data_IF_409856400863
#
_entry.id   IF_409856400863
#
_cell.length_a   1.000
_cell.length_b   1.000
_cell.length_c   1.000
_cell.angle_alpha   90.00
_cell.angle_beta   90.00
_cell.angle_gamma   90.00
#
_symmetry.space_group_name_H-M   'P 1'
#
loop_
_entity.id
_entity.type
_entity.pdbx_description
1 polymer ?
#
# COMPACT_ATOMS: atom_id res chain seq x y z
N UNK A 1 -25.13 16.44 -72.07
CA UNK A 1 -24.28 16.70 -71.57
C UNK A 1 -23.53 17.52 -70.67
N UNK A 2 -23.04 17.77 -69.37
CA UNK A 2 -22.59 18.57 -68.49
C UNK A 2 -23.63 19.91 -68.12
N UNK A 3 -23.48 20.22 -66.56
CA UNK A 3 -22.36 20.06 -65.15
C UNK A 3 -22.99 19.22 -64.11
N UNK A 4 -22.60 18.84 -63.58
CA UNK A 4 -22.61 18.48 -61.81
C UNK A 4 -21.76 19.47 -61.86
N UNK A 5 -21.74 20.48 -60.37
CA UNK A 5 -20.79 21.42 -59.20
C UNK A 5 -21.92 21.11 -58.30
N UNK A 6 -21.28 20.04 -57.35
CA UNK A 6 -21.67 19.58 -55.92
C UNK A 6 -21.83 21.06 -55.04
N UNK A 7 -23.29 21.14 -53.99
CA UNK A 7 -23.12 22.02 -53.10
C UNK A 7 -22.78 21.92 -51.67
N UNK A 8 -22.07 22.64 -51.35
CA UNK A 8 -21.72 23.46 -49.96
C UNK A 8 -21.35 21.72 -48.71
N UNK A 9 -20.36 22.07 -47.80
CA UNK A 9 -19.83 21.69 -46.54
C UNK A 9 -21.29 21.92 -45.51
N UNK A 10 -21.27 21.01 -45.13
CA UNK A 10 -21.97 20.38 -43.80
C UNK A 10 -20.76 20.07 -42.47
N UNK A 11 -20.49 20.94 -42.14
CA UNK A 11 -19.56 20.73 -40.76
C UNK A 11 -20.50 20.01 -39.60
N UNK A 12 -19.36 19.25 -38.80
CA UNK A 12 -19.18 18.85 -37.21
C UNK A 12 -20.45 18.43 -36.94
N UNK A 13 -20.73 17.24 -36.39
CA UNK A 13 -20.76 17.11 -35.06
C UNK A 13 -20.44 15.05 -34.53
N UNK A 14 -18.69 15.49 -34.34
CA UNK A 14 -18.74 14.37 -33.49
C UNK A 14 -19.37 14.52 -32.13
N UNK A 15 -20.44 13.63 -31.88
CA UNK A 15 -20.94 13.76 -30.36
C UNK A 15 -19.97 12.14 -29.84
N UNK A 16 -19.00 12.94 -29.10
CA UNK A 16 -18.37 12.10 -28.30
C UNK A 16 -19.21 11.91 -26.93
N UNK A 17 -19.81 10.70 -26.77
CA UNK A 17 -20.48 9.69 -26.27
C UNK A 17 -19.46 9.49 -24.97
N UNK A 18 -18.51 10.44 -24.43
CA UNK A 18 -17.93 9.93 -22.99
C UNK A 18 -18.98 8.98 -21.96
N UNK A 19 -18.41 8.07 -22.30
CA UNK A 19 -20.00 7.00 -21.27
C UNK A 19 -18.95 7.28 -19.93
N UNK A 20 -19.67 7.68 -19.27
CA UNK A 20 -19.41 7.78 -17.86
C UNK A 20 -19.53 6.48 -17.12
N UNK A 21 -18.28 5.83 -17.00
CA UNK A 21 -18.12 4.61 -16.47
C UNK A 21 -17.99 4.93 -14.67
N UNK A 22 -19.86 5.31 -14.03
CA UNK A 22 -19.20 5.22 -12.69
C UNK A 22 -19.18 3.95 -12.51
N UNK A 23 -17.62 3.86 -12.34
CA UNK A 23 -17.42 2.47 -11.33
C UNK A 23 -18.42 2.47 -10.32
N UNK A 24 -18.94 1.03 -10.28
CA UNK A 24 -18.65 0.78 -8.75
C UNK A 24 -17.23 0.70 -8.05
N UNK A 25 -16.73 1.76 -8.28
CA UNK A 25 -15.19 1.78 -7.55
C UNK A 25 -14.79 1.58 -6.09
N UNK A 26 -14.17 0.60 -5.87
CA UNK A 26 -13.71 0.60 -4.77
C UNK A 26 -12.86 2.07 -3.82
N UNK A 27 -13.53 1.72 -2.49
CA UNK A 27 -13.30 3.64 -2.14
C UNK A 27 -12.05 4.14 -2.23
N UNK A 28 -11.74 5.21 -3.02
CA UNK A 28 -10.65 6.18 -3.36
C UNK A 28 -9.23 5.46 -1.86
N UNK A 29 -7.93 5.30 -2.87
CA UNK A 29 -6.85 5.41 -1.70
C UNK A 29 -6.55 6.90 -1.88
N UNK A 30 -6.53 6.82 -0.27
CA UNK A 30 -6.18 7.79 0.49
C UNK A 30 -4.89 7.56 1.37
N UNK A 31 -3.96 8.41 1.77
CA UNK A 31 -3.26 8.62 3.27
C UNK A 31 -4.02 7.95 4.04
N UNK A 32 -5.40 8.20 4.74
CA UNK A 32 -5.92 8.14 5.79
C UNK A 32 -6.33 6.39 6.00
N UNK A 33 -6.27 6.17 4.88
CA UNK A 33 -7.23 4.61 4.30
C UNK A 33 -6.06 4.02 4.47
N UNK A 34 -4.67 4.19 3.84
CA UNK A 34 -3.43 3.57 3.82
C UNK A 34 -2.89 2.99 5.01
N UNK A 35 -2.90 4.45 5.50
CA UNK A 35 -2.32 4.13 7.09
C UNK A 35 -2.80 3.47 8.38
N UNK A 36 -4.42 3.55 7.72
CA UNK A 36 -5.46 2.70 8.73
C UNK A 36 -5.37 1.26 8.14
N UNK A 37 -4.75 0.80 7.20
CA UNK A 37 -5.03 -0.91 6.54
C UNK A 37 -3.14 -1.56 7.22
N UNK A 38 -2.48 -0.10 6.63
CA UNK A 38 -1.12 -0.72 7.11
C UNK A 38 -0.17 -0.99 8.41
N UNK A 39 -0.75 -0.47 9.38
CA UNK A 39 -0.71 -0.41 10.78
C UNK A 39 -1.19 -1.75 11.49
N UNK A 40 -2.26 -2.51 11.22
CA UNK A 40 -2.71 -3.75 11.44
C UNK A 40 -2.02 -4.84 11.68
N UNK A 41 -1.84 -4.67 9.74
CA UNK A 41 -0.99 -5.57 9.02
C UNK A 41 0.04 -5.94 9.52
N UNK A 42 0.93 -4.59 9.10
CA UNK A 42 2.58 -4.66 9.65
C UNK A 42 2.48 -5.42 11.20
N UNK A 43 1.64 -4.74 12.23
CA UNK A 43 2.09 -4.86 13.64
C UNK A 43 1.45 -6.52 13.30
N UNK A 44 0.72 -7.00 13.25
CA UNK A 44 0.02 -8.64 13.10
C UNK A 44 1.48 -9.46 12.55
N UNK A 45 1.86 -8.72 11.01
CA UNK A 45 3.51 -9.31 11.09
C UNK A 45 4.36 -9.48 11.60
N UNK A 46 4.94 -8.80 12.68
CA UNK A 46 5.46 -8.39 13.15
C UNK A 46 5.66 -9.43 14.43
N UNK A 47 4.23 -9.76 14.84
CA UNK A 47 4.71 -10.40 16.05
C UNK A 47 4.09 -11.93 15.37
N UNK A 48 3.79 -11.71 13.97
CA UNK A 48 3.93 -13.34 13.54
C UNK A 48 5.40 -13.55 13.62
N UNK A 49 6.08 -12.93 13.31
CA UNK A 49 7.85 -13.02 12.90
C UNK A 49 8.48 -13.02 14.33
N UNK A 50 8.12 -12.45 15.52
CA UNK A 50 8.28 -12.80 17.33
C UNK A 50 8.37 -14.34 17.14
N UNK A 51 7.23 -14.68 17.15
CA UNK A 51 6.45 -16.43 17.29
C UNK A 51 7.92 -17.23 16.75
N UNK A 52 7.87 -17.08 15.26
CA UNK A 52 8.36 -17.61 14.50
C UNK A 52 9.94 -17.53 15.40
N UNK A 53 10.76 -16.65 15.76
CA UNK A 53 12.22 -16.58 16.10
C UNK A 53 12.12 -17.18 17.97
N UNK A 54 10.54 -17.46 18.41
CA UNK A 54 10.41 -17.98 19.73
C UNK A 54 10.73 -16.83 20.69
N UNK A 55 10.41 -15.49 20.42
CA UNK A 55 10.29 -14.34 21.34
C UNK A 55 9.20 -13.89 21.85
N UNK A 56 8.96 -14.30 23.20
CA UNK A 56 7.70 -14.43 24.20
C UNK A 56 7.30 -13.02 24.39
N UNK A 57 6.06 -12.79 24.35
CA UNK A 57 5.36 -11.47 25.16
C UNK A 57 5.24 -10.51 24.43
N UNK A 58 5.47 -10.50 23.03
CA UNK A 58 5.26 -9.36 22.14
C UNK A 58 3.55 -9.36 21.54
N UNK A 59 3.31 -8.27 22.04
CA UNK A 59 1.38 -7.87 21.85
C UNK A 59 1.74 -6.68 21.21
N UNK A 60 0.17 -6.64 20.90
CA UNK A 60 -0.84 -5.40 19.39
C UNK A 60 0.01 -4.28 20.36
N UNK A 61 -0.29 -4.34 21.97
CA UNK A 61 -0.49 -2.88 22.66
C UNK A 61 0.88 -2.43 22.91
N UNK A 62 2.11 -3.81 23.53
CA UNK A 62 3.23 -3.01 23.27
C UNK A 62 4.10 -2.84 22.26
N UNK A 63 3.91 -3.25 20.51
CA UNK A 63 4.29 -2.96 20.21
C UNK A 63 3.89 -1.26 19.20
N UNK A 64 2.62 -1.00 19.89
CA UNK A 64 2.44 0.26 19.61
C UNK A 64 2.42 1.18 18.52
N UNK A 65 2.33 -0.10 17.52
CA UNK A 65 2.10 0.64 15.56
C UNK A 65 1.67 1.76 15.56
N UNK A 66 1.83 2.57 14.55
CA UNK A 66 1.47 3.77 13.80
C UNK A 66 2.48 3.90 12.46
N UNK A 67 1.44 4.47 11.60
CA UNK A 67 1.99 4.63 10.05
C UNK A 67 1.65 6.16 9.71
N UNK A 68 2.41 6.76 9.57
CA UNK A 68 2.68 8.36 8.59
C UNK A 68 3.29 8.08 7.33
N UNK A 69 1.86 8.00 6.12
CA UNK A 69 2.13 7.86 4.60
C UNK A 69 2.72 9.08 4.18
N UNK A 70 2.67 9.00 3.07
CA UNK A 70 2.84 10.34 2.33
C UNK A 70 3.34 9.69 0.41
N UNK A 71 3.03 10.42 -0.05
CA UNK A 71 2.86 10.12 -1.59
C UNK A 71 3.27 10.95 -3.00
N UNK A 72 4.80 10.69 -3.25
CA UNK A 72 5.27 11.57 -3.91
C UNK A 72 5.96 13.15 -3.61
N UNK A 73 5.83 13.12 -2.48
CA UNK A 73 6.47 14.34 -1.29
C UNK A 73 5.32 15.47 -1.50
N UNK A 74 5.99 16.56 -0.63
CA UNK A 74 5.31 17.57 -0.39
C UNK A 74 3.96 18.08 -1.86
N UNK A 75 4.12 17.74 -2.81
CA UNK A 75 4.02 18.75 -3.95
C UNK A 75 2.59 17.84 -4.67
N UNK A 76 2.82 16.67 -4.29
CA UNK A 76 1.71 15.21 -4.86
C UNK A 76 0.90 15.09 -3.84
N UNK A 77 -0.20 15.52 -4.09
CA UNK A 77 -1.73 14.87 -3.25
C UNK A 77 -1.79 13.06 -2.65
N UNK A 78 -1.92 13.06 -1.67
CA UNK A 78 -1.75 11.76 -1.12
C UNK A 78 -2.92 10.97 -1.51
N UNK A 79 -3.41 10.67 -2.62
CA UNK A 79 -4.05 9.70 -3.16
C UNK A 79 -4.72 9.43 -4.15
N UNK A 80 -4.92 8.45 -4.73
CA UNK A 80 -4.69 7.26 -5.76
C UNK A 80 -3.26 6.43 -5.52
N UNK A 81 -3.66 5.07 -6.74
CA UNK A 81 -2.70 3.75 -6.80
C UNK A 81 -1.13 4.51 -7.21
N UNK A 82 -0.23 3.73 -7.02
CA UNK A 82 1.40 4.24 -7.73
C UNK A 82 1.99 3.39 -6.46
N UNK A 83 3.17 2.91 -7.32
CA UNK A 83 4.30 2.24 -6.43
C UNK A 83 5.15 3.45 -5.45
N UNK A 84 5.03 5.04 -5.66
CA UNK A 84 5.78 5.67 -4.85
C UNK A 84 4.65 6.40 -3.57
N UNK A 85 4.08 5.30 -2.69
CA UNK A 85 3.52 5.41 -1.30
C UNK A 85 5.10 5.19 -0.65
N UNK A 86 5.49 6.35 0.33
CA UNK A 86 6.30 6.26 1.58
C UNK A 86 5.63 6.18 2.93
N UNK A 87 5.43 4.70 3.99
CA UNK A 87 4.81 4.95 4.95
C UNK A 87 6.27 4.60 5.61
N UNK A 88 6.09 5.87 6.91
CA UNK A 88 7.19 5.79 8.15
C UNK A 88 6.27 5.02 9.21
N UNK A 89 6.53 3.66 9.36
CA UNK A 89 6.26 3.36 10.62
C UNK A 89 6.86 3.45 11.89
N UNK A 90 5.92 3.81 12.95
CA UNK A 90 6.65 3.97 14.23
C UNK A 90 6.37 2.94 15.03
N UNK A 91 7.54 2.20 15.85
CA UNK A 91 6.75 0.88 17.03
C UNK A 91 8.07 0.85 17.99
N UNK A 92 7.62 -0.16 18.57
CA UNK A 92 8.34 -0.57 19.96
C UNK A 92 8.61 -1.85 19.66
N UNK A 93 10.39 -2.16 19.24
CA UNK A 93 10.88 -3.33 19.07
C UNK A 93 10.84 -4.48 20.38
N UNK A 94 11.27 -5.86 19.97
CA UNK A 94 10.99 -6.69 20.78
C UNK A 94 12.27 -6.68 22.20
N UNK A 95 13.18 -5.74 22.18
CA UNK A 95 14.07 -4.99 22.93
C UNK A 95 13.30 -3.51 24.06
N UNK A 96 12.16 -3.45 23.39
CA UNK A 96 11.34 -1.88 24.11
C UNK A 96 12.29 -0.72 24.09
N UNK A 97 12.42 -0.85 22.19
CA UNK A 97 12.98 0.36 21.80
C UNK A 97 12.29 0.83 20.97
N UNK A 98 12.51 1.79 21.02
CA UNK A 98 11.75 2.46 19.76
C UNK A 98 12.46 2.77 18.67
N UNK A 99 11.46 2.45 17.10
CA UNK A 99 12.07 2.37 15.81
C UNK A 99 11.30 3.08 14.93
N UNK A 100 11.77 3.47 13.78
CA UNK A 100 11.37 4.03 12.89
C UNK A 100 11.96 3.49 11.45
N UNK A 101 10.53 2.83 10.59
CA UNK A 101 11.15 2.43 9.77
C UNK A 101 10.45 2.94 8.60
N UNK A 102 11.15 3.50 7.36
CA UNK A 102 10.65 3.36 5.91
C UNK A 102 10.75 2.52 5.33
N UNK A 103 9.39 2.53 5.16
CA UNK A 103 8.61 1.29 4.02
C UNK A 103 8.17 2.06 2.24
N UNK A 104 8.62 1.15 1.97
CA UNK A 104 8.88 1.44 0.31
C UNK A 104 7.11 0.86 0.09
N UNK A 105 6.28 1.72 0.00
CA UNK A 105 4.49 1.02 -0.67
C UNK A 105 4.02 1.11 -2.06
N UNK A 106 3.54 0.26 -2.80
CA UNK A 106 2.82 -0.10 -3.96
C UNK A 106 1.38 -0.23 -4.07
N UNK A 107 0.65 1.00 -4.25
CA UNK A 107 -0.62 0.83 -3.46
C UNK A 107 -1.10 0.82 -5.43
N UNK A 108 -2.28 -0.69 -5.95
CA UNK A 108 -2.67 -1.17 -7.01
C UNK A 108 -3.86 -0.75 -6.72
N UNK A 109 -4.51 -0.70 -7.81
CA UNK A 109 -5.75 -0.31 -8.18
C UNK A 109 -7.03 -1.02 -7.70
N UNK A 110 -6.85 -2.20 -7.29
CA UNK A 110 -7.75 -3.02 -6.53
C UNK A 110 -8.06 -2.80 -5.13
N UNK A 111 -7.60 -1.62 -4.66
CA UNK A 111 -7.60 -1.41 -3.27
C UNK A 111 -6.60 -2.60 -2.30
N UNK A 112 -5.27 -3.34 -2.97
CA UNK A 112 -4.55 -3.95 -2.45
C UNK A 112 -3.13 -3.50 -2.08
N UNK A 113 -2.28 -3.05 -1.62
CA UNK A 113 -0.84 -2.79 -1.96
C UNK A 113 0.33 -4.04 -1.19
N UNK A 114 1.87 -3.68 -1.57
CA UNK A 114 2.80 -4.34 -1.46
C UNK A 114 3.62 -3.23 0.09
N UNK A 115 4.10 -3.85 0.33
CA UNK A 115 4.94 -3.09 1.68
C UNK A 115 6.53 -3.74 1.57
N UNK A 116 7.56 -2.94 1.29
CA UNK A 116 8.84 -3.31 1.46
C UNK A 116 9.16 -2.68 2.86
N UNK A 117 10.11 -3.31 3.94
CA UNK A 117 10.69 -3.02 5.42
C UNK A 117 12.33 -3.05 5.25
N UNK A 118 12.84 -2.14 5.72
CA UNK A 118 14.21 -1.75 5.99
C UNK A 118 15.00 -2.91 6.84
N UNK A 119 15.54 -3.79 5.80
CA UNK A 119 16.46 -4.87 6.68
C UNK A 119 17.08 -4.95 7.72
N UNK A 120 17.37 -3.66 8.02
CA UNK A 120 18.69 -3.37 9.18
C UNK A 120 17.53 -3.12 10.14
N UNK A 121 16.17 -3.35 10.33
CA UNK A 121 15.26 -2.55 11.31
C UNK A 121 14.43 -4.29 11.60
N UNK A 122 14.14 -4.61 10.66
CA UNK A 122 12.94 -6.00 10.14
C UNK A 122 13.65 -7.39 10.07
N UNK A 123 15.36 -7.50 9.78
CA UNK A 123 15.62 -8.22 9.39
C UNK A 123 15.47 -8.47 7.95
N UNK A 124 16.78 -10.08 7.80
CA UNK A 124 16.44 -10.34 5.84
C UNK A 124 15.06 -10.97 5.40
N UNK A 125 15.02 -11.14 3.99
CA UNK A 125 14.00 -11.81 3.63
C UNK A 125 13.48 -13.49 4.95
N UNK A 126 14.66 -13.98 4.62
CA UNK A 126 14.90 -15.35 4.95
C UNK A 126 15.10 -15.25 6.98
N UNK A 127 14.42 -16.20 7.79
CA UNK A 127 14.87 -16.49 9.28
C UNK A 127 14.94 -17.60 9.48
N UNK A 128 16.02 -17.60 10.30
CA UNK A 128 15.69 -18.98 11.18
C UNK A 128 14.92 -19.25 12.40
N UNK A 129 13.95 -19.91 12.16
CA UNK A 129 13.03 -20.13 13.01
C UNK A 129 13.86 -21.31 14.56
N UNK A 130 12.73 -20.58 15.57
CA UNK A 130 13.22 -21.28 16.52
C UNK A 130 13.08 -22.89 16.49
N UNK A 131 12.95 -23.89 15.77
CA UNK A 131 13.38 -25.02 15.56
C UNK A 131 14.64 -25.50 14.68
N UNK A 132 15.33 -24.26 14.13
CA UNK A 132 16.15 -24.82 13.01
C UNK A 132 16.12 -24.84 11.91
N UNK A 133 14.48 -24.01 11.42
CA UNK A 133 14.56 -24.08 9.88
C UNK A 133 14.57 -22.46 9.36
N UNK A 134 15.36 -22.74 7.95
CA UNK A 134 15.24 -21.24 7.37
C UNK A 134 13.73 -21.33 6.86
N UNK A 135 13.09 -20.14 7.14
CA UNK A 135 11.66 -19.72 6.71
C UNK A 135 11.55 -18.47 6.39
N UNK A 136 10.37 -18.09 5.47
CA UNK A 136 10.33 -16.46 4.93
C UNK A 136 10.00 -15.55 6.40
N UNK A 137 10.65 -14.24 6.25
CA UNK A 137 10.23 -13.11 7.07
C UNK A 137 8.94 -12.78 7.01
N UNK A 138 7.82 -12.26 7.07
CA UNK A 138 6.60 -12.16 7.65
C UNK A 138 6.62 -10.60 7.25
N UNK A 139 7.51 -10.09 7.92
CA UNK A 139 7.57 -8.33 7.92
C UNK A 139 8.71 -7.86 7.02
N UNK A 140 9.14 -8.66 5.81
CA UNK A 140 10.23 -8.39 5.03
C UNK A 140 9.81 -7.41 4.11
N UNK A 141 8.63 -8.18 3.28
CA UNK A 141 7.87 -7.35 2.17
C UNK A 141 6.43 -8.09 2.42
N UNK A 142 5.63 -7.57 2.38
CA UNK A 142 3.96 -8.02 2.76
C UNK A 142 3.25 -7.24 1.52
N UNK A 143 2.30 -8.28 1.75
CA UNK A 143 1.09 -7.72 0.64
C UNK A 143 -0.15 -7.31 2.00
N UNK A 144 -1.14 -6.12 1.73
CA UNK A 144 -2.09 -6.06 2.54
C UNK A 144 -3.56 -5.67 1.54
N UNK A 145 -4.56 -5.43 2.17
CA UNK A 145 -5.90 -4.54 1.53
C UNK A 145 -6.46 -3.52 2.26
N UNK A 146 -7.16 -2.73 1.69
CA UNK A 146 -7.96 -1.85 2.43
C UNK A 146 -9.21 -2.58 3.20
N UNK A 147 -9.76 -2.08 3.82
CA UNK A 147 -11.35 -2.31 4.22
C UNK A 147 -12.00 -1.67 3.38
N UNK A 148 -12.77 -2.78 3.04
CA UNK A 148 -14.07 -2.30 1.73
C UNK A 148 -15.25 -1.23 2.42
N UNK A 149 -15.18 -1.43 3.65
CA UNK A 149 -16.33 -1.47 3.94
C UNK A 149 -15.99 0.20 4.98
N UNK A 150 -15.00 0.29 4.86
CA UNK A 150 -14.57 2.17 5.27
C UNK A 150 -15.18 3.45 5.00
#
# INVERSE_FOLDING_TARGET
>A
MNRLRTTLLAAGLAAAATGSLTGCGQPDVTKARLERAITPTFTNLYIQRATLLGEPGITVAGIGASAACDRGGPKVPDVGPGPDWICMIHFVDDHGQPQDGKFEVQVKSDATYVAGGPSKLIGMATITDSHGHDVPNPVFEFDGAFDPDE
#
